data_IF_402453211101
#
_entry.id   IF_402453211101
#
_cell.length_a   1.000
_cell.length_b   1.000
_cell.length_c   1.000
_cell.angle_alpha   90.00
_cell.angle_beta   90.00
_cell.angle_gamma   90.00
#
_symmetry.space_group_name_H-M   'P 1'
#
loop_
_entity.id
_entity.type
_entity.pdbx_description
1 polymer ?
#
# COMPACT_ATOMS: atom_id res chain seq x y z
N UNK A 1 38.31 -33.00 -3.32
CA UNK A 1 36.92 -33.20 -3.61
C UNK A 1 36.27 -31.62 -4.35
N UNK A 2 36.74 -31.65 -5.63
CA UNK A 2 35.74 -30.25 -5.74
C UNK A 2 34.34 -30.53 -6.25
N UNK A 3 33.43 -29.52 -5.75
CA UNK A 3 31.98 -29.77 -6.09
C UNK A 3 31.52 -29.26 -7.03
N UNK A 4 31.12 -29.74 -8.38
CA UNK A 4 30.81 -29.71 -9.56
C UNK A 4 29.37 -28.68 -9.69
N UNK A 5 29.83 -27.46 -9.37
CA UNK A 5 28.15 -26.47 -9.31
C UNK A 5 27.81 -27.05 -10.88
N UNK A 6 26.42 -27.80 -11.01
CA UNK A 6 26.15 -27.97 -12.05
C UNK A 6 25.43 -26.57 -12.26
N UNK A 7 25.81 -25.72 -13.41
CA UNK A 7 25.03 -24.53 -14.36
C UNK A 7 23.94 -24.69 -14.33
N UNK A 8 22.66 -23.97 -14.24
CA UNK A 8 21.06 -23.89 -14.45
C UNK A 8 20.99 -24.48 -15.91
N UNK A 9 20.47 -25.26 -16.40
CA UNK A 9 20.11 -25.59 -17.40
C UNK A 9 19.26 -24.93 -18.08
N UNK A 10 19.85 -24.21 -19.40
CA UNK A 10 19.17 -23.16 -19.97
C UNK A 10 18.10 -24.02 -20.79
N UNK A 11 16.74 -23.73 -20.33
CA UNK A 11 15.54 -23.74 -20.94
C UNK A 11 15.37 -23.04 -22.24
N UNK A 12 15.68 -24.08 -23.24
CA UNK A 12 15.61 -23.80 -24.74
C UNK A 12 14.55 -22.97 -25.29
N UNK A 13 14.67 -21.90 -26.05
CA UNK A 13 13.70 -20.78 -25.94
C UNK A 13 12.80 -21.59 -26.94
N UNK A 14 11.36 -21.72 -26.87
CA UNK A 14 10.86 -22.38 -27.75
C UNK A 14 10.37 -21.33 -29.10
N UNK A 15 10.92 -21.71 -30.50
CA UNK A 15 10.71 -21.03 -31.53
C UNK A 15 9.05 -20.79 -31.51
N UNK A 16 8.20 -19.99 -31.96
CA UNK A 16 6.97 -19.80 -32.37
C UNK A 16 6.01 -19.41 -31.07
N UNK A 17 6.49 -19.00 -30.03
CA UNK A 17 5.27 -18.48 -28.48
C UNK A 17 5.25 -16.79 -29.12
N UNK A 18 3.72 -16.49 -28.73
CA UNK A 18 3.26 -15.12 -28.61
C UNK A 18 3.68 -14.24 -28.09
N UNK A 19 4.12 -12.94 -28.77
CA UNK A 19 5.53 -11.99 -28.35
C UNK A 19 4.63 -11.53 -26.83
N UNK A 20 6.13 -11.25 -26.14
CA UNK A 20 5.60 -11.00 -24.47
C UNK A 20 4.38 -9.91 -24.58
N UNK A 21 3.55 -9.68 -23.53
CA UNK A 21 2.76 -8.91 -23.16
C UNK A 21 3.70 -7.80 -22.32
N UNK A 22 3.25 -6.33 -22.86
CA UNK A 22 3.55 -4.98 -22.57
C UNK A 22 3.09 -5.11 -21.00
N UNK A 23 4.50 -4.59 -19.80
CA UNK A 23 3.55 -4.36 -18.44
C UNK A 23 4.04 -3.30 -18.49
N UNK A 24 3.54 -2.37 -17.48
CA UNK A 24 3.56 -1.55 -16.48
C UNK A 24 4.40 -1.19 -15.06
N UNK A 25 5.21 -1.65 -14.82
CA UNK A 25 5.75 -2.13 -13.44
C UNK A 25 5.72 -0.91 -12.29
N UNK A 26 5.50 -1.17 -11.38
CA UNK A 26 5.56 0.14 -10.64
C UNK A 26 7.00 0.48 -9.62
N UNK A 27 7.75 1.43 -9.69
CA UNK A 27 8.95 1.67 -9.36
C UNK A 27 9.50 0.88 -8.51
N UNK A 28 9.00 0.63 -6.80
CA UNK A 28 8.91 -0.10 -5.90
C UNK A 28 9.71 -1.60 -6.75
N UNK A 29 9.03 -2.40 -7.55
CA UNK A 29 9.93 -3.56 -8.53
C UNK A 29 10.86 -3.37 -9.17
N UNK A 30 11.78 -2.13 -9.06
CA UNK A 30 13.20 -2.35 -9.48
C UNK A 30 14.15 -3.50 -9.14
N UNK A 31 13.83 -3.46 -7.29
CA UNK A 31 15.07 -4.43 -6.69
C UNK A 31 14.69 -5.67 -7.50
N UNK A 32 13.46 -6.07 -7.46
CA UNK A 32 13.34 -7.55 -8.34
C UNK A 32 13.35 -7.39 -10.06
N UNK A 33 13.20 -6.35 -10.06
CA UNK A 33 12.80 -6.78 -12.15
C UNK A 33 14.32 -6.20 -12.45
N UNK A 34 14.97 -5.36 -11.94
CA UNK A 34 16.86 -4.53 -12.51
C UNK A 34 17.74 -6.21 -12.30
N UNK A 35 18.13 -6.51 -11.66
CA UNK A 35 18.78 -7.67 -11.73
C UNK A 35 18.69 -8.58 -12.60
N UNK A 36 19.39 -9.37 -12.58
CA UNK A 36 19.27 -11.07 -13.41
C UNK A 36 18.03 -11.49 -12.89
N UNK A 37 17.69 -12.37 -13.95
CA UNK A 37 16.20 -13.45 -13.51
C UNK A 37 16.11 -14.51 -12.62
N UNK A 38 15.59 -14.24 -11.53
CA UNK A 38 16.30 -15.39 -10.32
C UNK A 38 14.62 -15.69 -10.13
N UNK A 39 14.56 -17.22 -9.64
CA UNK A 39 13.40 -17.76 -9.30
C UNK A 39 12.34 -17.45 -8.45
N UNK A 40 10.88 -17.29 -8.82
CA UNK A 40 9.99 -17.33 -7.94
C UNK A 40 9.17 -18.14 -7.63
N UNK A 41 8.11 -18.59 -6.63
CA UNK A 41 7.10 -18.62 -6.81
C UNK A 41 5.69 -18.57 -7.09
N UNK A 42 4.79 -19.20 -7.80
CA UNK A 42 3.34 -18.71 -7.76
C UNK A 42 2.66 -18.92 -6.52
N UNK A 43 2.06 -18.32 -5.33
CA UNK A 43 1.84 -17.53 -4.01
C UNK A 43 -0.06 -17.79 -4.33
N UNK A 44 -0.36 -16.94 -5.43
CA UNK A 44 -2.11 -17.63 -5.64
C UNK A 44 -1.98 -16.45 -6.88
N UNK A 45 -3.28 -17.30 -7.68
CA UNK A 45 -3.94 -16.83 -8.70
C UNK A 45 -5.28 -16.69 -8.60
N UNK A 46 -5.76 -15.25 -9.57
CA UNK A 46 -6.87 -14.92 -9.88
C UNK A 46 -7.04 -14.52 -11.09
N UNK A 47 -8.41 -14.62 -11.88
CA UNK A 47 -9.07 -13.72 -13.07
C UNK A 47 -8.10 -13.03 -13.28
N UNK A 48 -8.21 -11.80 -12.60
CA UNK A 48 -7.62 -10.22 -12.48
C UNK A 48 -6.15 -10.23 -11.79
N UNK A 49 -5.38 -11.50 -11.52
CA UNK A 49 -4.08 -11.37 -11.02
C UNK A 49 -3.39 -11.98 -10.48
N UNK A 50 -2.16 -12.43 -10.31
CA UNK A 50 -0.83 -13.51 -10.22
C UNK A 50 -0.22 -12.48 -9.13
N UNK A 51 0.22 -13.61 -8.20
CA UNK A 51 1.06 -12.96 -6.82
C UNK A 51 1.92 -13.81 -7.25
N UNK A 52 3.94 -13.83 -7.18
CA UNK A 52 4.77 -14.16 -7.49
C UNK A 52 5.74 -13.63 -6.20
N UNK A 53 5.96 -14.79 -5.53
CA UNK A 53 7.17 -14.75 -4.57
C UNK A 53 8.62 -14.96 -4.53
N UNK A 54 9.41 -13.98 -4.44
CA UNK A 54 10.46 -14.28 -4.76
C UNK A 54 11.24 -15.16 -3.53
N UNK A 55 12.85 -15.42 -4.05
CA UNK A 55 13.38 -16.82 -3.07
C UNK A 55 14.04 -16.03 -2.42
N UNK A 56 14.04 -15.64 -1.26
CA UNK A 56 14.94 -14.06 -0.24
C UNK A 56 15.12 -13.40 -0.81
N UNK A 57 16.38 -12.05 0.22
CA UNK A 57 16.52 -10.97 -0.83
C UNK A 57 15.76 -10.04 0.33
N UNK A 58 16.07 -9.10 -0.13
CA UNK A 58 15.31 -7.49 0.49
C UNK A 58 13.73 -7.42 -0.28
N UNK A 59 12.61 -6.75 1.46
CA UNK A 59 11.61 -6.58 0.34
C UNK A 59 11.76 -5.50 -1.16
N UNK A 60 10.69 -5.17 -1.58
CA UNK A 60 9.03 -6.13 -2.04
C UNK A 60 9.78 -7.57 -2.24
N UNK A 61 9.57 -8.61 -1.88
CA UNK A 61 9.17 -9.94 -1.92
C UNK A 61 7.92 -11.05 -2.84
N UNK A 62 7.46 -9.97 -2.62
CA UNK A 62 5.63 -10.17 -3.71
C UNK A 62 6.05 -9.82 -4.85
N UNK A 63 6.27 -9.94 -6.01
CA UNK A 63 5.55 -9.30 -6.95
C UNK A 63 3.62 -9.52 -7.39
N UNK A 64 3.03 -8.70 -7.96
CA UNK A 64 1.91 -8.85 -8.65
C UNK A 64 2.06 -8.79 -10.33
N UNK A 65 1.43 -9.84 -10.43
CA UNK A 65 0.88 -9.40 -12.17
C UNK A 65 -0.77 -9.40 -12.31
N UNK A 66 -1.03 -8.05 -12.75
CA UNK A 66 -2.11 -7.63 -12.54
C UNK A 66 -3.00 -7.14 -14.26
N UNK A 67 -4.25 -7.42 -14.22
CA UNK A 67 -5.13 -7.15 -15.31
C UNK A 67 -5.49 -5.62 -15.39
N UNK A 68 -5.48 -4.86 -16.63
CA UNK A 68 -5.59 -3.44 -16.68
C UNK A 68 -6.95 -3.32 -15.81
N UNK A 69 -8.09 -3.98 -15.84
CA UNK A 69 -9.50 -3.91 -15.14
C UNK A 69 -8.94 -4.07 -13.53
N UNK A 70 -7.49 -4.30 -13.10
CA UNK A 70 -7.48 -5.39 -11.79
C UNK A 70 -7.26 -3.78 -10.78
N UNK A 71 -7.40 -3.83 -9.42
CA UNK A 71 -6.64 -3.14 -8.45
C UNK A 71 -5.31 -3.29 -8.52
N UNK A 72 -4.73 -1.97 -8.59
CA UNK A 72 -3.54 -1.45 -9.02
C UNK A 72 -2.43 -1.19 -7.40
N UNK A 73 -2.03 -2.53 -6.91
CA UNK A 73 -1.39 -2.88 -5.87
C UNK A 73 -0.27 -1.78 -6.18
N UNK A 74 0.68 -1.06 -4.93
CA UNK A 74 1.95 -0.47 -5.21
C UNK A 74 3.13 -1.72 -5.47
N UNK A 75 2.78 -3.02 -5.24
CA UNK A 75 4.16 -4.11 -6.22
C UNK A 75 3.40 -4.58 -7.45
N UNK A 76 2.91 -3.71 -8.28
CA UNK A 76 2.27 -4.51 -9.17
C UNK A 76 3.20 -3.84 -10.49
N UNK A 77 2.74 -5.12 -11.69
CA UNK A 77 3.41 -5.15 -13.20
C UNK A 77 1.70 -5.08 -13.45
N UNK A 78 1.00 -4.26 -14.01
CA UNK A 78 -0.23 -4.51 -14.86
C UNK A 78 -0.22 -4.19 -16.53
N UNK A 79 -1.08 -5.16 -16.60
CA UNK A 79 -0.89 -5.68 -17.94
C UNK A 79 -1.73 -5.06 -19.07
N UNK A 80 -0.91 -4.84 -20.38
CA UNK A 80 -2.26 -4.34 -21.25
C UNK A 80 -3.06 -5.58 -21.45
N UNK A 81 -3.69 -5.88 -21.11
CA UNK A 81 -4.65 -7.16 -20.94
C UNK A 81 -5.89 -7.10 -19.74
N UNK A 82 -7.07 -7.23 -20.20
CA UNK A 82 -8.20 -7.45 -19.49
C UNK A 82 -8.70 -8.77 -18.44
N UNK A 83 -8.98 -8.92 -17.50
CA UNK A 83 -9.70 -10.23 -17.12
C UNK A 83 -10.19 -11.29 -18.11
N UNK A 84 -10.81 -11.00 -18.95
CA UNK A 84 -11.52 -11.18 -19.69
C UNK A 84 -10.87 -12.09 -20.78
N UNK A 85 -9.37 -11.72 -21.25
CA UNK A 85 -8.90 -12.29 -22.05
C UNK A 85 -7.86 -13.64 -21.23
N UNK A 86 -8.19 -13.34 -20.14
CA UNK A 86 -7.26 -14.88 -19.47
C UNK A 86 -5.88 -15.30 -19.35
N UNK A 87 -5.06 -14.23 -19.00
CA UNK A 87 -3.85 -13.80 -19.08
C UNK A 87 -3.37 -14.83 -18.46
N UNK A 88 -3.97 -15.42 -17.34
CA UNK A 88 -3.64 -16.17 -16.25
C UNK A 88 -4.05 -17.60 -16.79
N UNK A 89 -4.49 -17.95 -17.08
CA UNK A 89 -4.91 -19.28 -17.70
C UNK A 89 -4.17 -20.64 -17.60
N UNK A 90 -3.15 -20.16 -17.83
CA UNK A 90 -2.02 -21.03 -17.73
C UNK A 90 -1.52 -21.87 -16.31
N UNK A 91 -1.43 -20.25 -15.57
CA UNK A 91 -0.29 -19.76 -14.33
C UNK A 91 -1.59 -21.05 -13.09
N UNK A 92 -1.00 -22.12 -12.31
CA UNK A 92 -1.05 -22.33 -11.11
C UNK A 92 -0.39 -22.00 -10.11
N UNK A 93 -1.25 -22.11 -9.19
CA UNK A 93 -0.60 -21.70 -7.96
C UNK A 93 0.31 -22.95 -7.20
N UNK A 94 1.53 -22.69 -6.63
CA UNK A 94 2.61 -23.49 -7.07
C UNK A 94 3.52 -23.98 -8.03
N UNK A 95 2.95 -22.55 -9.24
CA UNK A 95 3.81 -23.07 -10.37
C UNK A 95 5.30 -22.24 -10.12
N UNK A 96 6.46 -22.35 -10.75
CA UNK A 96 7.58 -22.21 -10.34
C UNK A 96 7.53 -20.67 -11.71
N UNK A 97 8.20 -19.54 -11.34
CA UNK A 97 8.01 -18.46 -12.13
C UNK A 97 9.58 -18.01 -12.08
N UNK A 98 10.26 -17.14 -12.83
CA UNK A 98 11.26 -16.11 -12.85
C UNK A 98 10.47 -14.57 -13.49
N UNK A 99 11.59 -13.88 -12.30
CA UNK A 99 11.49 -12.70 -12.52
C UNK A 99 12.87 -11.76 -12.51
N UNK A 100 13.07 -10.80 -13.16
CA UNK A 100 14.36 -10.46 -13.40
C UNK A 100 14.82 -10.03 -15.16
N UNK A 101 15.37 -8.76 -15.22
CA UNK A 101 15.84 -8.28 -16.15
C UNK A 101 14.50 -7.86 -17.16
N UNK A 102 14.15 -7.35 -16.23
CA UNK A 102 12.95 -6.34 -16.35
C UNK A 102 11.58 -7.30 -17.56
N UNK A 103 11.50 -8.64 -16.88
CA UNK A 103 10.66 -9.61 -17.06
C UNK A 103 9.73 -10.56 -15.70
N UNK A 104 8.95 -10.95 -16.71
CA UNK A 104 7.95 -11.83 -15.86
C UNK A 104 7.76 -13.14 -16.22
N UNK A 105 7.82 -14.22 -16.40
CA UNK A 105 7.49 -15.77 -16.71
C UNK A 105 7.25 -16.56 -16.12
N UNK A 106 6.00 -17.10 -15.85
CA UNK A 106 5.33 -18.13 -15.79
C UNK A 106 4.59 -19.08 -16.47
N UNK A 107 4.26 -20.08 -16.61
CA UNK A 107 3.76 -21.27 -16.84
C UNK A 107 2.58 -20.18 -18.17
N UNK A 108 3.15 -20.63 -19.29
CA UNK A 108 2.01 -19.83 -20.43
C UNK A 108 1.75 -17.93 -19.97
N UNK A 109 2.07 -17.80 -19.58
CA UNK A 109 2.69 -15.97 -19.45
C UNK A 109 4.24 -15.47 -19.24
N UNK A 110 4.27 -15.01 -20.04
CA UNK A 110 5.38 -13.88 -20.50
C UNK A 110 5.18 -12.61 -20.81
N UNK A 111 5.67 -11.62 -19.71
CA UNK A 111 5.54 -10.11 -19.56
C UNK A 111 7.04 -9.74 -19.67
N UNK A 112 6.88 -7.96 -20.41
CA UNK A 112 7.99 -7.28 -20.86
C UNK A 112 7.85 -6.14 -20.04
N UNK A 113 8.41 -5.64 -19.13
CA UNK A 113 8.34 -4.49 -18.35
C UNK A 113 8.56 -3.60 -19.69
N UNK A 114 7.64 -2.53 -20.19
CA UNK A 114 7.97 -1.38 -21.16
C UNK A 114 7.96 0.16 -20.28
N UNK A 115 7.07 0.25 -18.88
CA UNK A 115 6.88 1.70 -18.44
C UNK A 115 6.96 1.13 -17.04
N UNK A 116 7.39 2.12 -16.69
CA UNK A 116 7.39 2.63 -15.25
C UNK A 116 6.28 3.35 -14.55
N UNK A 117 5.62 3.16 -13.34
CA UNK A 117 4.99 4.21 -12.80
C UNK A 117 5.24 4.15 -10.92
N UNK A 118 5.38 5.49 -10.49
CA UNK A 118 5.71 6.10 -9.17
C UNK A 118 4.20 5.18 -8.14
N UNK A 119 4.39 4.48 -7.38
CA UNK A 119 3.14 4.23 -6.53
C UNK A 119 3.28 5.61 -5.52
N UNK A 120 4.17 6.29 -5.25
CA UNK A 120 3.95 7.36 -4.38
C UNK A 120 2.96 8.66 -5.02
N UNK A 121 1.58 8.69 -4.70
CA UNK A 121 1.10 9.63 -4.74
C UNK A 121 1.66 11.30 -4.64
N UNK A 122 1.67 12.46 -5.32
CA UNK A 122 2.35 13.09 -5.61
C UNK A 122 0.92 14.31 -5.15
N UNK A 123 0.93 14.58 -3.81
CA UNK A 123 -0.12 15.60 -3.07
C UNK A 123 0.18 17.14 -2.85
N UNK A 124 1.57 17.65 -3.24
CA UNK A 124 2.33 18.63 -3.67
C UNK A 124 1.66 19.59 -2.06
N UNK A 125 1.80 20.83 -2.19
CA UNK A 125 1.79 21.24 -0.63
C UNK A 125 0.33 21.59 -0.27
N UNK A 126 0.24 21.06 0.88
CA UNK A 126 -0.78 21.38 1.64
C UNK A 126 -0.83 21.99 2.80
N UNK A 127 -1.85 22.86 2.69
CA UNK A 127 -2.58 24.03 4.14
C UNK A 127 -3.62 23.38 4.83
N UNK A 128 -2.89 23.27 6.44
CA UNK A 128 -3.70 22.95 7.57
C UNK A 128 -5.43 22.76 7.46
N UNK A 129 -5.90 24.26 6.99
CA UNK A 129 -7.28 24.31 6.56
C UNK A 129 -7.82 23.82 5.52
N UNK A 130 -6.99 23.43 4.47
CA UNK A 130 -7.53 22.57 3.79
C UNK A 130 -7.40 21.17 3.78
N UNK A 131 -6.23 20.72 4.15
CA UNK A 131 -6.37 19.34 5.30
C UNK A 131 -7.71 18.49 5.82
N UNK A 132 -8.31 19.86 6.88
CA UNK A 132 -8.91 20.15 7.73
C UNK A 132 -10.32 19.64 6.84
N UNK A 133 -10.81 20.68 6.02
CA UNK A 133 -11.84 20.50 4.16
C UNK A 133 -11.68 18.61 4.07
N UNK A 134 -10.57 18.34 3.48
CA UNK A 134 -10.15 17.23 2.62
C UNK A 134 -11.05 16.10 3.65
N UNK A 135 -10.00 16.02 4.76
CA UNK A 135 -10.86 15.09 5.97
C UNK A 135 -12.12 14.51 6.03
N UNK A 136 -12.55 16.33 6.37
CA UNK A 136 -14.16 16.22 6.64
C UNK A 136 -15.24 15.42 5.49
N UNK A 137 -14.28 16.28 3.91
CA UNK A 137 -15.26 15.87 2.98
C UNK A 137 -14.86 14.30 3.07
N UNK A 138 -14.05 13.39 2.80
CA UNK A 138 -13.59 11.83 3.13
C UNK A 138 -13.96 11.64 4.30
N UNK A 139 -14.61 11.90 5.11
CA UNK A 139 -15.70 11.35 6.26
C UNK A 139 -17.14 11.23 5.73
N UNK A 140 -17.77 12.39 5.61
CA UNK A 140 -19.07 12.47 4.56
C UNK A 140 -19.16 11.78 3.32
N UNK A 141 -18.10 11.34 2.88
CA UNK A 141 -18.29 10.44 1.33
C UNK A 141 -17.94 8.55 1.62
N UNK A 142 -16.99 8.48 3.08
CA UNK A 142 -17.38 7.33 3.38
C UNK A 142 -18.38 7.00 4.21
N UNK A 143 -19.14 7.93 5.20
CA UNK A 143 -20.42 7.46 5.65
C UNK A 143 -21.66 6.87 4.80
N UNK A 144 -21.79 7.87 3.67
CA UNK A 144 -22.71 7.96 3.21
C UNK A 144 -22.60 6.95 1.98
N UNK A 145 -21.20 7.00 1.85
CA UNK A 145 -21.14 5.45 0.76
C UNK A 145 -21.32 3.64 1.63
N UNK A 146 -20.72 4.10 2.85
CA UNK A 146 -21.08 2.96 3.60
C UNK A 146 -22.42 2.71 4.15
N UNK A 147 -23.24 3.55 4.38
CA UNK A 147 -24.87 3.51 4.79
C UNK A 147 -26.11 2.85 3.33
N UNK A 148 -25.10 3.85 1.99
CA UNK A 148 -25.86 3.26 0.73
C UNK A 148 -25.18 1.57 0.55
N UNK A 149 -24.33 1.51 1.19
CA UNK A 149 -23.71 -0.34 0.85
C UNK A 149 -24.69 -0.95 1.89
N UNK A 150 -25.15 -0.52 2.69
CA UNK A 150 -25.55 -1.38 3.99
C UNK A 150 -24.74 -2.24 4.64
N UNK A 151 -23.26 -1.59 4.40
CA UNK A 151 -22.27 -1.85 5.26
C UNK A 151 -22.13 -2.00 6.52
N UNK A 152 -21.49 -2.29 7.50
CA UNK A 152 -21.93 -2.19 8.58
C UNK A 152 -20.38 -1.83 9.61
N UNK A 153 -19.66 -1.78 8.43
CA UNK A 153 -17.93 -1.88 8.50
C UNK A 153 -16.59 -2.53 8.29
N UNK A 154 -15.43 -2.11 8.44
CA UNK A 154 -14.33 -3.39 7.66
C UNK A 154 -14.11 -4.91 8.98
N UNK A 155 -13.54 -5.27 8.49
CA UNK A 155 -13.21 -6.81 8.79
C UNK A 155 -12.66 -7.02 10.49
N UNK A 156 -12.43 -5.28 10.84
CA UNK A 156 -12.22 -5.36 12.25
C UNK A 156 -13.47 -4.55 13.18
N UNK A 157 -14.66 -4.22 12.35
CA UNK A 157 -15.51 -3.35 13.12
C UNK A 157 -15.72 -4.16 14.12
N UNK A 158 -15.65 -3.30 15.05
CA UNK A 158 -16.17 -3.04 16.79
C UNK A 158 -14.93 -3.96 17.76
N UNK A 159 -13.48 -4.06 17.24
CA UNK A 159 -12.32 -4.44 18.10
C UNK A 159 -12.05 -3.14 18.25
N UNK A 160 -10.96 -3.13 19.47
CA UNK A 160 -10.92 -2.01 20.44
C UNK A 160 -9.39 -1.55 19.33
N UNK A 161 -8.68 -2.38 19.06
CA UNK A 161 -7.14 -2.04 18.84
C UNK A 161 -7.07 -1.17 17.47
N UNK A 162 -7.84 -1.17 16.43
CA UNK A 162 -7.77 -0.23 15.96
C UNK A 162 -8.14 1.28 16.23
N UNK A 163 -9.06 1.51 17.11
CA UNK A 163 -9.59 2.81 17.96
C UNK A 163 -8.90 3.20 18.86
N UNK A 164 -7.90 2.21 19.37
CA UNK A 164 -6.98 2.95 20.02
C UNK A 164 -5.31 3.27 19.65
N UNK A 165 -5.03 2.63 18.45
CA UNK A 165 -4.16 2.62 17.41
C UNK A 165 -4.96 4.55 17.16
N UNK A 166 -5.50 4.66 16.43
CA UNK A 166 -5.87 5.65 15.98
C UNK A 166 -5.83 6.50 17.00
N UNK A 167 -6.48 6.53 18.19
CA UNK A 167 -6.36 7.36 19.49
C UNK A 167 -5.22 8.04 19.67
N UNK A 168 -4.24 6.70 19.62
CA UNK A 168 -2.45 6.91 19.92
C UNK A 168 -1.96 7.62 18.89
N UNK A 169 -1.70 7.30 17.57
CA UNK A 169 -1.58 8.35 16.56
C UNK A 169 -1.94 10.13 16.79
N UNK A 170 -3.11 10.16 17.25
CA UNK A 170 -3.64 10.98 17.12
C UNK A 170 -3.23 12.51 18.41
N UNK A 171 -2.47 11.29 19.35
CA UNK A 171 -1.86 12.02 20.66
C UNK A 171 -0.26 12.14 20.50
N UNK A 172 -0.08 11.62 19.67
CA UNK A 172 1.45 11.54 19.02
C UNK A 172 2.18 10.06 19.93
N UNK A 173 1.33 9.62 20.63
CA UNK A 173 1.84 8.58 21.55
C UNK A 173 2.50 7.43 21.17
N UNK A 174 4.13 7.52 20.71
CA UNK A 174 4.66 6.55 20.05
C UNK A 174 3.95 5.08 20.31
N UNK A 175 4.38 4.75 22.25
CA UNK A 175 4.52 3.99 22.45
C UNK A 175 3.50 2.91 22.15
N UNK A 176 2.26 3.79 22.55
CA UNK A 176 0.34 3.34 22.85
C UNK A 176 0.42 2.66 21.06
N UNK A 177 1.20 3.96 20.21
CA UNK A 177 0.56 3.32 18.68
C UNK A 177 1.25 2.33 18.59
N UNK A 178 2.66 1.80 18.81
CA UNK A 178 3.40 0.77 18.27
C UNK A 178 3.05 -0.12 18.75
N UNK A 179 2.56 -0.78 20.33
CA UNK A 179 1.52 -1.68 21.00
C UNK A 179 0.47 -1.92 20.35
N UNK A 180 -0.15 -0.94 20.41
CA UNK A 180 -1.68 -1.38 19.31
C UNK A 180 -1.29 -1.73 17.80
N UNK A 181 -0.56 -1.55 17.17
CA UNK A 181 0.25 -2.03 15.59
C UNK A 181 0.39 -2.92 15.74
N UNK A 182 1.43 -3.58 16.62
CA UNK A 182 1.94 -4.75 17.02
C UNK A 182 0.36 -5.70 17.18
N UNK A 183 -0.90 -5.31 17.55
CA UNK A 183 -1.91 -6.73 18.47
C UNK A 183 -2.62 -6.41 16.91
N UNK A 184 -2.55 -5.76 15.47
CA UNK A 184 -3.46 -6.25 14.75
C UNK A 184 -2.97 -6.17 13.36
N UNK A 185 -1.16 -6.89 13.43
CA UNK A 185 -0.79 -7.16 11.97
C UNK A 185 -0.95 -8.95 12.03
N UNK A 186 -1.37 -9.53 10.76
CA UNK A 186 -1.99 -10.24 10.49
C UNK A 186 -3.43 -10.52 10.99
N UNK A 187 -4.09 -9.61 11.57
CA UNK A 187 -4.77 -9.61 12.45
C UNK A 187 -6.10 -10.26 11.12
N UNK A 188 -6.88 -10.69 10.54
CA UNK A 188 -8.24 -10.66 9.73
C UNK A 188 -7.74 -12.06 9.03
N UNK A 189 -8.46 -12.67 8.24
CA UNK A 189 -8.35 -13.75 7.14
C UNK A 189 -7.94 -13.05 5.43
N UNK A 190 -7.30 -13.83 4.92
CA UNK A 190 -7.18 -13.96 3.57
C UNK A 190 -5.79 -13.50 3.16
N UNK A 191 -5.23 -13.34 2.12
CA UNK A 191 -3.83 -12.77 1.48
C UNK A 191 -3.54 -11.27 2.27
N UNK A 192 -4.27 -10.43 2.17
CA UNK A 192 -4.40 -9.09 3.09
C UNK A 192 -5.06 -9.02 4.22
N UNK A 193 -4.88 -9.22 5.95
CA UNK A 193 -5.82 -9.36 6.64
C UNK A 193 -6.01 -8.01 6.78
N UNK A 194 -7.33 -7.61 7.23
CA UNK A 194 -8.09 -6.26 7.99
C UNK A 194 -7.18 -5.38 8.93
N UNK A 195 -6.46 -6.00 9.55
CA UNK A 195 -5.31 -5.34 10.05
C UNK A 195 -4.04 -5.03 9.44
N UNK A 196 -3.62 -5.49 8.78
CA UNK A 196 -2.58 -5.06 7.59
C UNK A 196 -3.05 -3.94 6.97
N UNK A 197 -4.47 -4.16 5.94
CA UNK A 197 -5.14 -3.36 5.08
C UNK A 197 -5.19 -1.67 6.48
N UNK A 198 -5.58 -1.91 7.75
CA UNK A 198 -5.93 -0.67 8.21
C UNK A 198 -4.25 -0.03 8.24
N UNK A 199 -3.39 -1.06 9.29
CA UNK A 199 -1.79 -0.68 8.69
C UNK A 199 -1.27 0.13 7.45
N UNK A 200 -1.49 -0.16 6.41
CA UNK A 200 -1.51 -0.20 4.85
C UNK A 200 -1.54 1.52 5.00
N UNK A 201 -3.21 1.87 5.02
CA UNK A 201 -4.11 3.00 5.26
C UNK A 201 -3.07 4.35 5.96
N UNK A 202 -3.29 3.42 7.42
CA UNK A 202 -1.99 4.36 8.14
C UNK A 202 -1.14 4.65 7.78
N UNK A 203 0.07 4.29 7.64
CA UNK A 203 1.43 4.88 7.43
C UNK A 203 1.69 5.45 6.14
N UNK A 204 0.70 5.13 4.99
CA UNK A 204 1.08 6.01 3.94
C UNK A 204 0.24 7.35 3.99
N UNK A 205 -0.56 7.64 4.78
CA UNK A 205 -1.83 8.80 5.35
C UNK A 205 -0.70 9.33 6.17
N UNK A 206 -0.02 9.07 7.74
CA UNK A 206 1.16 9.76 7.76
C UNK A 206 2.21 10.38 7.30
N UNK A 207 2.38 9.14 6.28
CA UNK A 207 4.34 9.87 5.50
C UNK A 207 3.50 10.68 4.59
N UNK A 208 2.53 10.82 3.24
CA UNK A 208 2.54 11.23 2.62
C UNK A 208 1.61 12.26 2.98
N UNK A 209 0.74 12.80 3.46
CA UNK A 209 -0.03 13.61 4.08
C UNK A 209 0.69 14.82 5.23
N UNK A 210 1.80 13.84 6.48
CA UNK A 210 2.32 14.47 6.90
C UNK A 210 3.62 15.18 6.03
N UNK A 211 3.85 14.46 5.66
CA UNK A 211 4.89 15.36 4.23
C UNK A 211 4.23 16.44 3.61
N UNK A 212 3.14 16.81 2.97
CA UNK A 212 2.58 17.66 1.98
C UNK A 212 2.44 18.52 3.69
N UNK A 213 1.70 18.69 3.81
CA UNK A 213 1.63 19.47 5.13
C UNK A 213 2.61 20.71 5.42
N UNK A 214 2.20 21.78 5.26
CA UNK A 214 2.93 23.32 5.77
C UNK A 214 2.23 23.91 6.56
N UNK A 215 2.57 23.81 7.42
CA UNK A 215 1.86 25.04 8.90
C UNK A 215 2.77 26.19 9.23
N UNK A 216 2.66 27.15 8.20
CA UNK A 216 3.17 28.31 7.70
C UNK A 216 4.80 28.22 7.81
N UNK A 217 5.77 26.91 7.64
CA UNK A 217 7.10 26.72 7.43
C UNK A 217 7.51 25.88 6.38
N UNK A 218 8.63 25.80 6.62
CA UNK A 218 9.23 25.62 4.49
C UNK A 218 9.77 24.39 4.93
N UNK A 219 9.40 23.58 6.15
CA UNK A 219 9.58 22.31 6.41
C UNK A 219 8.16 21.64 6.65
N UNK A 220 8.65 19.82 6.36
CA UNK A 220 7.31 19.22 7.12
C UNK A 220 6.85 19.55 8.12
N UNK A 221 5.62 18.81 8.74
CA UNK A 221 5.51 18.13 9.91
C UNK A 221 6.71 16.87 10.32
N UNK A 222 7.46 17.25 10.92
CA UNK A 222 8.45 16.11 11.63
C UNK A 222 7.73 14.99 12.21
N UNK A 223 6.82 15.46 13.24
CA UNK A 223 5.90 13.91 13.93
C UNK A 223 4.98 13.33 13.44
N UNK A 224 4.05 13.63 12.64
CA UNK A 224 3.81 12.69 11.96
C UNK A 224 4.36 11.77 10.70
N UNK A 225 5.50 12.27 10.14
CA UNK A 225 6.71 11.09 9.12
C UNK A 225 7.46 10.49 10.01
N UNK A 226 7.46 10.97 11.63
CA UNK A 226 8.39 10.35 12.65
C UNK A 226 7.69 9.07 12.88
N UNK A 227 6.40 9.26 13.49
CA UNK A 227 5.61 7.99 13.47
C UNK A 227 5.38 7.51 12.76
N UNK A 228 5.03 7.92 11.15
CA UNK A 228 5.35 6.14 10.09
C UNK A 228 6.44 5.86 10.13
N UNK A 229 7.76 6.31 10.50
CA UNK A 229 8.68 5.85 10.31
C UNK A 229 9.08 4.99 11.28
N UNK A 230 8.76 4.59 12.15
CA UNK A 230 8.68 4.10 13.89
C UNK A 230 7.83 2.59 13.51
N UNK A 231 6.47 3.53 13.50
CA UNK A 231 5.03 2.18 12.98
C UNK A 231 5.93 1.58 12.17
N UNK A 232 6.28 2.10 10.74
CA UNK A 232 7.08 1.55 10.17
C UNK A 232 7.54 0.14 10.17
N UNK A 233 9.00 0.73 10.82
CA UNK A 233 9.56 -0.03 11.40
C UNK A 233 9.53 -1.30 12.02
N UNK A 234 8.40 -0.85 13.47
CA UNK A 234 7.26 -1.80 14.38
C UNK A 234 6.63 -3.11 13.75
N UNK A 235 6.74 -2.69 13.04
CA UNK A 235 4.83 -3.42 11.67
C UNK A 235 5.86 -4.36 10.90
N UNK A 236 6.77 -3.60 10.33
CA UNK A 236 7.59 -4.58 9.32
C UNK A 236 8.64 -5.24 10.25
N UNK A 237 9.07 -5.55 10.80
CA UNK A 237 10.30 -5.84 11.82
C UNK A 237 10.51 -7.31 11.32
N UNK A 238 9.47 -7.95 11.64
CA UNK A 238 8.82 -9.29 11.80
C UNK A 238 7.70 -9.70 10.64
N UNK A 239 6.96 -8.62 9.77
CA UNK A 239 5.86 -9.23 9.27
C UNK A 239 6.08 -10.54 8.70
N UNK A 240 6.87 -10.93 8.31
CA UNK A 240 7.31 -12.13 7.47
C UNK A 240 6.80 -13.22 8.13
N UNK A 241 6.24 -13.40 9.30
CA UNK A 241 5.87 -14.47 10.22
C UNK A 241 4.74 -13.71 11.21
N UNK A 242 4.21 -12.97 11.21
CA UNK A 242 3.58 -11.96 11.27
C UNK A 242 2.06 -12.33 10.78
N UNK A 243 2.07 -12.05 9.29
CA UNK A 243 1.47 -11.95 8.08
C UNK A 243 1.64 -12.91 6.88
N UNK A 244 1.04 -12.58 6.01
CA UNK A 244 1.36 -13.58 4.61
C UNK A 244 2.34 -12.84 4.04
N UNK A 245 3.03 -13.31 3.01
CA UNK A 245 4.09 -12.15 2.20
C UNK A 245 3.39 -11.54 1.51
N UNK A 246 2.33 -11.46 0.60
CA UNK A 246 1.72 -10.25 0.40
C UNK A 246 1.15 -9.10 1.33
N UNK A 247 1.04 -9.14 2.40
CA UNK A 247 0.31 -8.25 3.52
C UNK A 247 1.87 -7.91 3.63
N UNK A 248 2.95 -8.78 3.99
CA UNK A 248 4.11 -8.22 4.53
C UNK A 248 5.06 -7.16 3.68
N UNK A 249 4.74 -7.43 2.17
CA UNK A 249 5.52 -6.55 0.92
C UNK A 249 4.75 -5.08 1.46
N UNK A 250 2.73 -5.42 1.38
CA UNK A 250 2.11 -4.08 0.83
C UNK A 250 2.38 -3.61 2.36
N UNK A 251 3.19 -3.70 3.39
CA UNK A 251 3.29 -2.95 4.92
C UNK A 251 4.89 -1.93 4.30
N UNK A 252 5.41 -3.12 3.80
CA UNK A 252 7.07 -2.37 3.69
C UNK A 252 6.39 -1.55 2.34
N UNK A 253 5.71 -1.29 1.48
CA UNK A 253 5.67 -0.76 0.11
C UNK A 253 4.87 1.07 0.89
N UNK A 254 3.72 0.89 1.80
CA UNK A 254 3.40 1.72 2.50
C UNK A 254 4.04 2.69 3.73
N UNK A 255 5.11 1.75 3.92
CA UNK A 255 5.85 2.47 5.07
C UNK A 255 6.98 3.28 4.15
N UNK A 256 7.29 2.90 3.03
CA UNK A 256 8.28 3.72 2.13
C UNK A 256 7.32 4.69 0.93
N UNK A 257 5.80 4.74 1.29
CA UNK A 257 5.12 5.70 0.81
C UNK A 257 4.13 5.45 -0.34
N UNK A 258 4.56 4.14 -0.64
CA UNK A 258 3.86 3.29 -1.72
C UNK A 258 2.55 3.00 -1.69
N UNK A 259 1.66 3.58 -2.37
CA UNK A 259 -0.26 3.21 -2.58
C UNK A 259 -0.68 2.59 -3.53
N UNK A 260 -1.80 1.93 -3.51
CA UNK A 260 -2.21 1.62 -4.77
C UNK A 260 -3.08 2.37 -5.26
N UNK A 261 -3.41 2.16 -6.44
CA UNK A 261 -4.06 3.78 -7.23
C UNK A 261 -5.37 4.25 -6.63
N UNK A 262 -6.27 3.44 -6.04
CA UNK A 262 -7.33 3.69 -4.91
C UNK A 262 -7.41 4.58 -4.17
N UNK A 263 -6.21 3.64 -3.21
CA UNK A 263 -5.88 4.57 -1.86
C UNK A 263 -5.02 6.23 -2.57
N UNK A 264 -4.40 6.01 -3.55
CA UNK A 264 -3.76 7.10 -3.97
C UNK A 264 -4.71 8.38 -4.31
N UNK A 265 -6.19 7.98 -4.76
CA UNK A 265 -7.07 8.50 -5.09
C UNK A 265 -7.55 9.51 -4.36
N UNK A 266 -7.78 8.67 -2.99
CA UNK A 266 -8.29 8.89 -1.95
C UNK A 266 -7.85 10.14 -0.99
N UNK A 267 -6.17 10.02 -1.26
CA UNK A 267 -5.57 11.10 -0.55
C UNK A 267 -5.42 12.25 -1.60
N UNK A 268 -5.32 12.23 -2.74
CA UNK A 268 -5.70 13.10 -3.94
C UNK A 268 -7.03 14.00 -3.27
N UNK A 269 -7.85 13.01 -3.46
CA UNK A 269 -9.14 13.59 -2.67
C UNK A 269 -8.66 14.81 -1.41
N UNK A 270 -8.46 14.01 0.15
CA UNK A 270 -8.23 14.51 0.86
C UNK A 270 -6.91 15.96 0.81
N UNK A 271 -6.11 15.92 -0.50
CA UNK A 271 -5.08 17.14 -0.56
C UNK A 271 -6.45 18.09 -1.46
N UNK A 272 -7.22 17.51 -2.05
CA UNK A 272 -8.40 18.73 -2.74
C UNK A 272 -8.12 18.35 -4.21
N UNK A 273 -7.42 17.86 -4.71
CA UNK A 273 -7.47 17.18 -6.17
C UNK A 273 -8.46 16.22 -7.14
N UNK A 274 -9.29 15.79 -6.03
CA UNK A 274 -10.31 15.01 -6.90
C UNK A 274 -11.38 14.73 -6.07
N UNK A 275 -12.30 14.36 -6.44
CA UNK A 275 -13.77 14.20 -5.71
C UNK A 275 -13.80 13.18 -5.00
N UNK A 276 -14.04 13.46 -3.51
CA UNK A 276 -14.47 12.15 -2.93
C UNK A 276 -15.25 11.23 -3.17
N UNK A 277 -16.12 11.59 -3.61
CA UNK A 277 -17.30 10.33 -3.50
C UNK A 277 -16.62 9.21 -4.93
N UNK A 278 -16.35 9.06 -6.01
CA UNK A 278 -15.60 8.51 -6.52
C UNK A 278 -14.30 7.92 -6.46
N UNK A 279 -13.49 8.54 -5.51
CA UNK A 279 -12.57 7.61 -4.61
C UNK A 279 -12.94 6.78 -3.68
N UNK A 280 -13.60 7.18 -3.19
CA UNK A 280 -13.93 6.68 -2.02
C UNK A 280 -14.73 4.85 -2.71
N UNK A 281 -15.83 5.33 -3.65
CA UNK A 281 -16.35 4.37 -4.29
C UNK A 281 -15.43 3.02 -4.78
N UNK A 282 -14.62 3.40 -5.33
CA UNK A 282 -13.31 2.77 -6.12
C UNK A 282 -12.79 2.12 -5.06
N UNK A 283 -12.33 2.69 -4.01
CA UNK A 283 -11.46 1.86 -3.01
C UNK A 283 -12.38 1.31 -1.92
N UNK A 284 -13.67 1.25 -1.79
CA UNK A 284 -14.36 0.15 -1.56
C UNK A 284 -14.76 -0.74 -2.26
N UNK A 285 -14.50 -1.15 -3.37
CA UNK A 285 -14.37 -1.70 -4.64
C UNK A 285 -13.35 -2.93 -4.67
N UNK A 286 -12.63 -2.50 -3.90
CA UNK A 286 -11.30 -3.44 -3.54
C UNK A 286 -11.38 -4.82 -2.50
N UNK A 287 -11.50 -5.62 -3.21
CA UNK A 287 -11.74 -6.85 -2.34
C UNK A 287 -12.80 -6.96 -1.28
N UNK A 288 -13.02 -7.64 -0.46
CA UNK A 288 -14.45 -8.59 0.13
C UNK A 288 -14.26 -7.13 1.34
N UNK A 289 -13.52 -6.84 2.36
CA UNK A 289 -12.87 -6.11 3.36
C UNK A 289 -12.34 -5.01 3.05
N UNK A 290 -10.92 -5.70 2.61
CA UNK A 290 -9.85 -5.11 2.62
C UNK A 290 -9.75 -3.01 1.99
N UNK A 291 -11.20 -3.04 1.34
CA UNK A 291 -11.49 -1.60 0.84
C UNK A 291 -11.87 -1.18 2.11
N UNK A 292 -12.77 -1.54 3.00
CA UNK A 292 -13.32 -0.57 4.00
C UNK A 292 -11.83 -0.64 4.79
N UNK A 293 -10.94 -1.62 4.97
CA UNK A 293 -9.80 -1.46 6.35
C UNK A 293 -8.95 -0.60 6.09
N UNK A 294 -8.93 -0.31 4.14
CA UNK A 294 -7.88 0.66 3.91
C UNK A 294 -7.92 1.95 4.32
N UNK A 295 -9.34 2.31 3.99
CA UNK A 295 -10.61 3.28 4.23
C UNK A 295 -9.75 3.77 5.68
N UNK A 296 -10.32 3.17 6.35
CA UNK A 296 -10.52 3.75 7.95
C UNK A 296 -8.81 3.84 8.35
N UNK A 297 -7.89 2.86 7.87
CA UNK A 297 -6.64 3.19 7.87
C UNK A 297 -6.00 4.86 7.41
N UNK A 298 -6.27 4.86 6.62
CA UNK A 298 -6.30 6.46 5.79
C UNK A 298 -6.90 7.50 6.66
N UNK A 299 -8.47 7.58 6.96
CA UNK A 299 -8.77 8.58 7.87
C UNK A 299 -8.34 8.62 9.10
N UNK A 300 -7.71 7.61 9.87
CA UNK A 300 -7.06 7.21 10.73
C UNK A 300 -5.54 8.08 11.09
N UNK A 301 -5.09 8.43 9.64
CA UNK A 301 -3.51 9.01 9.56
C UNK A 301 -3.94 10.15 9.40
N UNK A 302 -4.90 10.86 8.60
CA UNK A 302 -5.38 11.89 8.40
C UNK A 302 -5.43 12.65 9.19
N UNK A 303 -6.22 12.31 10.36
CA UNK A 303 -7.15 12.51 11.20
C UNK A 303 -5.74 12.77 12.40
N UNK A 304 -5.11 11.70 12.45
CA UNK A 304 -3.58 12.26 13.27
C UNK A 304 -2.85 13.33 12.70
N UNK A 305 -2.56 13.01 11.48
CA UNK A 305 -2.01 13.88 10.86
C UNK A 305 -2.58 15.62 11.36
N UNK A 306 -3.92 15.75 10.97
CA UNK A 306 -4.91 16.99 11.60
C UNK A 306 -4.78 17.41 12.98
N UNK A 307 -4.86 16.45 13.99
CA UNK A 307 -4.82 16.77 15.25
C UNK A 307 -3.09 17.24 16.17
N UNK A 308 -1.79 16.29 15.21
CA UNK A 308 -0.24 16.51 15.74
C UNK A 308 -0.12 18.19 14.57
N UNK A 309 -0.52 18.59 13.70
CA UNK A 309 -0.58 20.18 13.11
C UNK A 309 -1.34 21.00 14.17
N UNK A 310 -2.40 20.80 14.56
CA UNK A 310 -3.09 21.32 15.42
C UNK A 310 -2.57 21.57 17.02
N UNK A 311 -1.65 20.54 16.96
CA UNK A 311 -0.95 20.58 18.67
C UNK A 311 0.50 21.53 18.47
N UNK A 312 1.52 21.60 17.15
CA UNK A 312 1.88 22.15 16.71
C UNK A 312 1.74 23.82 16.56
N UNK A 313 0.50 24.47 16.43
CA UNK A 313 -0.07 25.53 15.91
C UNK A 313 -0.12 26.14 17.58
N UNK A 314 -0.65 25.79 18.73
CA UNK A 314 -0.84 25.60 20.12
C UNK A 314 0.89 26.27 20.77
N UNK A 315 1.78 25.45 20.49
CA UNK A 315 2.96 25.34 21.17
C UNK A 315 3.61 26.46 20.51
N UNK A 316 3.59 26.64 19.27
CA UNK A 316 4.15 27.98 18.59
C UNK A 316 3.81 29.43 18.69
N UNK A 317 2.54 29.44 19.61
CA UNK A 317 2.12 30.75 19.88
C UNK A 317 2.68 31.50 21.21
N UNK A 318 3.55 32.50 20.34
CA UNK A 318 4.06 33.27 21.78
C UNK A 318 3.07 33.74 22.80
N UNK A 319 3.46 33.76 23.94
CA UNK A 319 2.51 33.89 25.21
C UNK A 319 2.46 35.63 24.98
N UNK A 320 0.87 35.98 25.31
CA UNK A 320 1.26 37.36 25.40
C UNK A 320 1.78 37.77 26.97
N UNK A 321 2.50 39.04 26.42
CA UNK A 321 3.35 39.34 27.00
C UNK A 321 1.94 40.66 27.66
N UNK A 322 1.58 40.06 28.87
CA UNK A 322 1.31 41.16 29.99
C UNK A 322 1.72 42.12 30.52
N UNK A 323 1.56 43.17 29.77
CA UNK A 323 2.29 44.62 30.39
C UNK A 323 1.71 45.17 31.28
N UNK A 324 2.98 45.13 32.11
CA UNK A 324 3.10 45.47 34.11
C UNK A 324 2.60 46.87 33.86
#
# INVERSE_FOLDING_TARGET
>A
MTALVRDPIPLPARPGGRPPAAGAASLALRPLLDPPRRPARVIAVFPSALYLEMRGGPEPRVLAVVTSDAHRLPNAVVLVATRREHPFRAVREGGDALVGDGRVEADGLRVRVRRWWDPSPALGTLQPAALAAGVRSLEAALEAALDGAGMAGGGLAGHPDPVDLAAACAAGDLAGAVEAAERIVGLGPGLTPSGDDILCGLLVSLRLVGGAVRHGRPVPLHDAVRLADWLGAAVTADAGTRTTALAATLLHCATAGGAGAEVAAVLRCVAGHEPPDTAVRRLLAVGHTSGTDLAQGVLAGCRAVLTLTAHASRAGRPTPRVSA
#
